data_IF_272762642359
#
_entry.id   IF_272762642359
#
_cell.length_a   1.000
_cell.length_b   1.000
_cell.length_c   1.000
_cell.angle_alpha   90.00
_cell.angle_beta   90.00
_cell.angle_gamma   90.00
#
_symmetry.space_group_name_H-M   'P 1'
#
loop_
_entity.id
_entity.type
_entity.pdbx_description
1 polymer ?
#
# COMPACT_ATOMS: atom_id res chain seq x y z
N UNK A 1 4.19 6.72 23.98
CA UNK A 1 2.99 7.49 23.27
C UNK A 1 1.75 6.54 23.04
N UNK A 2 0.90 6.54 23.79
CA UNK A 2 -0.69 6.22 23.74
C UNK A 2 -1.10 7.28 22.19
N UNK A 3 -1.15 6.63 21.38
CA UNK A 3 -1.48 6.74 20.03
C UNK A 3 -3.31 6.30 19.99
N UNK A 4 -4.14 7.57 19.98
CA UNK A 4 -5.52 6.74 20.25
C UNK A 4 -5.80 6.05 18.81
N UNK A 5 -4.84 4.81 18.16
CA UNK A 5 -4.64 4.35 17.06
C UNK A 5 -4.40 2.35 17.75
N UNK A 6 -5.16 1.64 16.87
CA UNK A 6 -4.56 0.34 16.87
C UNK A 6 -3.42 0.20 15.29
N UNK A 7 -2.64 -0.55 15.23
CA UNK A 7 -1.83 -0.69 14.01
C UNK A 7 -2.21 -2.65 14.34
N UNK A 8 -2.41 -2.93 13.17
CA UNK A 8 -2.60 -4.41 13.07
C UNK A 8 -2.02 -4.44 11.56
N UNK A 9 -1.28 -4.97 11.78
CA UNK A 9 -0.01 -5.51 10.72
C UNK A 9 -0.53 -7.21 9.83
N UNK A 10 -0.88 -7.30 8.54
CA UNK A 10 -1.22 -8.48 8.46
C UNK A 10 0.21 -8.59 7.19
N UNK A 11 0.76 -10.06 7.43
CA UNK A 11 1.35 -10.84 7.08
C UNK A 11 0.57 -11.48 5.71
N UNK A 12 1.06 -11.41 4.33
CA UNK A 12 0.33 -12.01 3.09
C UNK A 12 1.04 -13.48 2.86
N UNK A 13 1.52 -13.82 4.14
CA UNK A 13 2.28 -15.12 4.06
C UNK A 13 3.81 -14.86 3.62
N UNK A 14 4.24 -14.09 4.02
CA UNK A 14 5.80 -13.77 3.58
C UNK A 14 6.78 -15.13 4.30
N UNK A 15 8.13 -14.82 3.50
CA UNK A 15 8.66 -16.41 3.47
C UNK A 15 9.93 -15.74 3.60
N UNK A 16 10.55 -15.94 5.20
CA UNK A 16 9.94 -16.02 6.77
C UNK A 16 8.82 -15.19 6.68
N UNK A 17 8.23 -15.34 7.59
CA UNK A 17 6.96 -14.58 8.24
C UNK A 17 7.27 -13.33 8.76
N UNK A 18 6.82 -12.38 8.66
CA UNK A 18 6.79 -11.28 9.17
C UNK A 18 7.25 -11.36 10.54
N UNK A 19 8.22 -10.84 11.14
CA UNK A 19 7.98 -10.72 13.00
C UNK A 19 7.35 -9.54 12.96
N UNK A 20 6.31 -9.74 14.15
CA UNK A 20 5.51 -8.96 14.60
C UNK A 20 4.24 -8.48 14.02
N UNK A 21 3.97 -9.71 13.08
CA UNK A 21 2.61 -9.16 11.95
C UNK A 21 1.78 -9.62 13.06
N UNK A 22 0.43 -9.28 13.04
CA UNK A 22 -0.75 -9.48 13.83
C UNK A 22 -1.64 -10.66 13.40
N UNK A 23 -1.57 -11.04 12.17
CA UNK A 23 -2.30 -11.70 11.41
C UNK A 23 -1.87 -12.41 10.23
N UNK A 24 -1.98 -13.43 10.13
CA UNK A 24 -1.34 -14.13 8.65
C UNK A 24 -2.69 -14.30 7.61
N UNK A 25 -2.60 -14.23 6.59
CA UNK A 25 -3.91 -14.79 5.54
C UNK A 25 -3.19 -16.13 5.28
N UNK A 26 -2.29 -16.70 5.12
CA UNK A 26 -2.12 -17.91 4.78
C UNK A 26 -2.15 -18.30 3.58
N UNK A 27 -2.45 -17.37 2.85
CA UNK A 27 -2.70 -17.26 1.17
C UNK A 27 -1.19 -17.50 0.50
N UNK A 28 -1.12 -18.68 -0.46
CA UNK A 28 0.29 -18.73 -0.99
C UNK A 28 -0.12 -18.41 -2.49
N UNK A 29 -0.70 -17.43 -2.94
CA UNK A 29 -1.19 -16.91 -3.96
C UNK A 29 -0.27 -15.78 -4.26
N UNK A 30 0.29 -15.35 -5.30
CA UNK A 30 1.01 -14.52 -5.20
C UNK A 30 -0.24 -12.62 -5.35
N UNK A 31 0.48 -11.96 -5.07
CA UNK A 31 -0.43 -10.45 -4.84
C UNK A 31 -2.65 -10.23 -4.31
N UNK A 32 -1.82 -10.95 -3.22
CA UNK A 32 -3.25 -11.24 -2.50
C UNK A 32 -3.47 -9.95 -1.71
N UNK A 33 -2.73 -8.73 -1.50
CA UNK A 33 -3.20 -7.65 -0.43
C UNK A 33 -4.10 -7.51 -0.45
N UNK A 34 -5.48 -7.25 -1.10
CA UNK A 34 -6.72 -7.22 -0.87
C UNK A 34 -7.39 -7.82 0.17
N UNK A 35 -6.76 -9.53 0.28
CA UNK A 35 -7.40 -10.28 1.05
C UNK A 35 -6.90 -9.75 2.13
N UNK A 36 -5.33 -9.18 2.47
CA UNK A 36 -4.77 -8.81 3.50
C UNK A 36 -5.71 -7.71 4.36
N UNK A 37 -5.71 -6.84 3.17
CA UNK A 37 -6.52 -5.67 3.68
C UNK A 37 -8.12 -6.00 3.93
N UNK A 38 -8.56 -7.08 3.46
CA UNK A 38 -10.17 -7.03 4.39
C UNK A 38 -9.63 -7.88 5.32
N UNK A 39 -8.94 -8.91 5.94
CA UNK A 39 -8.54 -9.76 7.16
C UNK A 39 -8.37 -8.65 7.92
N UNK A 40 -7.64 -7.41 8.03
CA UNK A 40 -6.98 -6.76 8.97
C UNK A 40 -8.26 -5.49 9.21
N UNK A 41 -9.12 -5.46 7.94
CA UNK A 41 -10.56 -4.23 8.41
C UNK A 41 -11.43 -4.88 9.32
N UNK A 42 -11.68 -6.61 8.93
CA UNK A 42 -12.53 -7.49 9.94
C UNK A 42 -12.03 -7.23 11.13
N UNK A 43 -10.74 -7.10 11.83
CA UNK A 43 -9.84 -7.21 13.09
C UNK A 43 -10.02 -6.02 13.95
N UNK A 44 -10.10 -4.79 12.88
CA UNK A 44 -9.95 -3.31 13.28
C UNK A 44 -11.21 -3.01 13.77
N UNK A 45 -11.60 -2.55 15.24
CA UNK A 45 -12.27 -1.65 16.41
C UNK A 45 -12.44 0.07 15.91
N UNK A 46 -11.31 0.51 15.58
CA UNK A 46 -11.40 2.21 15.01
C UNK A 46 -12.37 1.94 14.14
N UNK A 47 -12.86 3.50 14.46
CA UNK A 47 -14.28 4.30 13.53
C UNK A 47 -13.47 4.56 12.41
N UNK A 48 -12.73 4.73 11.96
CA UNK A 48 -12.10 4.85 10.62
C UNK A 48 -10.95 3.65 10.34
N UNK A 49 -10.27 3.48 9.36
CA UNK A 49 -9.57 2.83 8.52
C UNK A 49 -8.52 3.70 7.71
N UNK A 50 -6.92 3.39 8.86
CA UNK A 50 -5.97 4.01 7.80
C UNK A 50 -5.51 3.04 7.16
N UNK A 51 -5.67 2.70 5.62
CA UNK A 51 -4.97 1.45 5.15
C UNK A 51 -4.08 1.93 4.50
N UNK A 52 -2.54 1.38 4.60
CA UNK A 52 -1.46 1.44 3.57
C UNK A 52 -0.76 0.25 3.74
N UNK A 53 0.47 0.49 2.29
CA UNK A 53 1.47 -0.80 2.49
C UNK A 53 2.55 -0.54 3.32
N UNK A 54 2.91 -1.03 3.42
CA UNK A 54 4.44 -1.93 4.54
C UNK A 54 5.89 -0.53 3.60
N UNK A 55 5.71 -0.67 2.70
CA UNK A 55 6.92 -0.19 1.65
C UNK A 55 6.93 0.99 2.10
N UNK A 56 5.48 2.33 2.18
CA UNK A 56 5.12 3.39 2.08
C UNK A 56 5.95 4.00 3.80
N UNK A 57 6.75 5.09 3.79
CA UNK A 57 7.03 5.78 5.46
C UNK A 57 5.95 6.59 5.34
N UNK A 58 4.96 6.59 6.39
CA UNK A 58 3.97 7.58 6.99
C UNK A 58 4.82 8.49 7.67
N UNK A 59 4.43 9.81 7.45
CA UNK A 59 4.69 11.34 7.95
C UNK A 59 3.47 11.27 9.30
N UNK A 60 4.33 12.20 10.47
CA UNK A 60 3.45 12.42 12.00
C UNK A 60 2.52 13.47 11.13
N UNK A 61 2.68 14.22 9.97
CA UNK A 61 1.55 15.26 9.46
C UNK A 61 0.75 14.30 9.13
N UNK A 62 0.99 13.37 7.81
CA UNK A 62 0.04 11.86 7.51
C UNK A 62 -0.88 11.44 8.30
N UNK A 63 -0.25 11.03 9.35
CA UNK A 63 -0.76 10.12 10.37
C UNK A 63 -2.11 11.46 10.76
N UNK A 64 -1.66 13.01 11.40
CA UNK A 64 -2.24 13.86 12.17
C UNK A 64 -3.89 14.37 11.42
N UNK A 65 -3.69 14.15 10.22
CA UNK A 65 -4.35 14.51 8.91
C UNK A 65 -5.60 13.31 9.14
N UNK A 66 -5.13 12.16 9.03
CA UNK A 66 -5.88 10.82 9.46
C UNK A 66 -6.96 10.86 10.89
N UNK A 67 -5.77 10.93 12.05
CA UNK A 67 -6.22 11.14 13.11
C UNK A 67 -7.78 12.60 13.33
N UNK A 68 -7.49 13.38 12.37
CA UNK A 68 -8.16 14.07 12.74
C UNK A 68 -9.65 14.65 11.55
N UNK A 69 -9.50 13.29 10.90
CA UNK A 69 -10.50 13.04 9.70
C UNK A 69 -11.68 13.10 9.54
N UNK A 70 -12.80 13.45 9.71
CA UNK A 70 -14.25 13.38 9.67
C UNK A 70 -14.97 13.41 8.55
N UNK A 71 -14.13 13.18 7.25
CA UNK A 71 -15.19 12.70 6.32
C UNK A 71 -15.38 11.01 5.52
N UNK A 72 -15.49 10.85 4.18
CA UNK A 72 -15.96 9.49 4.13
C UNK A 72 -14.38 8.90 3.64
N UNK A 73 -13.20 9.59 2.83
CA UNK A 73 -12.51 8.99 2.10
C UNK A 73 -11.79 9.80 2.22
N UNK A 74 -10.41 10.02 2.91
CA UNK A 74 -8.90 10.51 2.48
C UNK A 74 -8.06 10.08 1.55
N UNK A 75 -7.42 10.32 0.56
CA UNK A 75 -6.37 10.02 -0.27
C UNK A 75 -4.78 10.88 0.03
N UNK A 76 -3.75 9.98 0.02
CA UNK A 76 -2.53 10.51 -0.49
C UNK A 76 -2.03 10.48 -1.37
N UNK A 77 -1.37 11.95 -1.34
CA UNK A 77 0.00 11.99 -2.52
C UNK A 77 1.12 11.26 -1.85
N UNK A 78 2.14 10.39 -3.05
CA UNK A 78 3.24 10.21 -2.91
C UNK A 78 4.13 10.49 -3.42
N UNK A 79 5.40 10.93 -2.19
CA UNK A 79 6.06 11.52 -2.98
C UNK A 79 7.47 10.50 -2.67
N UNK A 80 8.40 10.33 -3.59
CA UNK A 80 9.78 9.71 -3.54
C UNK A 80 10.44 10.15 -2.39
N UNK A 81 11.29 9.59 -1.36
CA UNK A 81 12.18 9.68 -0.26
C UNK A 81 12.35 8.50 0.47
N UNK A 82 13.40 8.61 0.97
CA UNK A 82 14.06 7.58 2.03
C UNK A 82 13.96 8.00 3.41
N UNK A 83 14.40 7.25 4.25
CA UNK A 83 14.62 7.62 5.60
C UNK A 83 16.29 7.04 6.22
N UNK A 84 16.64 8.49 6.55
CA UNK A 84 18.17 8.45 7.19
C UNK A 84 18.10 7.26 8.62
N UNK A 85 19.15 6.82 8.82
CA UNK A 85 19.65 6.34 10.33
C UNK A 85 19.06 6.81 11.14
N UNK A 86 18.28 8.04 11.40
CA UNK A 86 17.66 8.84 12.47
C UNK A 86 16.00 8.84 12.29
N UNK A 87 15.41 8.05 11.16
CA UNK A 87 14.12 8.34 10.68
C UNK A 87 14.15 9.39 10.09
N UNK A 88 14.44 10.48 9.93
CA UNK A 88 14.35 11.65 9.24
C UNK A 88 14.59 11.25 7.73
N UNK A 89 13.20 11.70 6.55
CA UNK A 89 12.83 11.69 5.62
C UNK A 89 14.07 12.76 4.86
N UNK A 90 14.75 11.86 4.03
CA UNK A 90 15.64 12.75 2.56
C UNK A 90 14.75 13.00 1.27
N UNK A 91 14.89 13.67 0.90
CA UNK A 91 14.38 13.97 -0.40
C UNK A 91 15.72 14.55 -1.69
N UNK A 92 16.61 15.08 -0.85
CA UNK A 92 18.45 15.71 -1.91
C UNK A 92 18.22 14.52 -2.57
N UNK A 93 18.72 15.62 -3.89
CA UNK A 93 19.38 14.49 -4.95
C UNK A 93 20.37 13.67 -5.10
N UNK A 94 21.60 14.04 -4.04
CA UNK A 94 22.35 13.01 -3.73
C UNK A 94 21.48 11.51 -3.10
N UNK A 95 21.45 11.88 -2.18
CA UNK A 95 20.88 10.71 -1.54
C UNK A 95 19.85 10.03 -2.15
N UNK A 96 19.26 10.71 -3.37
CA UNK A 96 17.77 9.98 -4.00
C UNK A 96 18.53 8.99 -4.82
N UNK A 97 19.57 9.97 -5.79
CA UNK A 97 20.64 8.55 -6.80
C UNK A 97 21.55 7.79 -6.10
N UNK A 98 21.67 7.86 -4.77
CA UNK A 98 22.75 6.66 -4.16
C UNK A 98 21.14 5.44 -3.88
N UNK A 99 20.21 6.02 -3.68
CA UNK A 99 19.19 5.09 -3.86
C UNK A 99 18.70 4.50 -5.34
N UNK A 100 19.34 5.03 -6.54
CA UNK A 100 18.79 4.68 -7.69
C UNK A 100 17.87 5.76 -8.36
N UNK A 101 17.55 6.58 -7.41
CA UNK A 101 15.99 8.04 -8.04
C UNK A 101 16.97 8.45 -8.84
N UNK A 102 16.73 9.15 -10.48
CA UNK A 102 17.40 10.09 -11.13
C UNK A 102 16.72 10.91 -11.63
N UNK A 103 15.11 11.09 -11.35
CA UNK A 103 13.87 11.94 -11.74
C UNK A 103 14.35 13.16 -11.08
N UNK A 104 13.87 14.31 -11.48
CA UNK A 104 14.08 15.90 -11.03
C UNK A 104 12.40 15.79 -10.04
N UNK A 105 11.18 15.22 -10.61
CA UNK A 105 10.18 15.05 -10.10
C UNK A 105 9.91 14.39 -8.77
N UNK A 106 9.69 14.30 -7.61
CA UNK A 106 9.22 13.63 -6.50
C UNK A 106 8.26 13.12 -6.67
N UNK A 107 7.21 13.22 -7.33
CA UNK A 107 5.63 13.36 -7.03
C UNK A 107 5.45 11.50 -7.33
N UNK A 108 5.14 10.42 -6.99
CA UNK A 108 4.92 9.14 -7.67
C UNK A 108 3.05 9.10 -7.87
N UNK A 109 2.75 9.93 -7.90
CA UNK A 109 1.32 9.64 -7.94
C UNK A 109 0.46 9.46 -6.95
N UNK A 110 -1.32 9.83 -6.86
CA UNK A 110 -1.75 9.39 -6.04
C UNK A 110 -2.32 7.88 -6.26
N UNK A 111 -2.13 6.72 -5.74
CA UNK A 111 -2.63 5.72 -5.26
C UNK A 111 -4.00 5.19 -4.51
N UNK A 112 -4.60 5.02 -4.87
CA UNK A 112 -5.74 4.65 -4.16
C UNK A 112 -5.86 3.51 -3.43
N UNK A 113 -4.71 2.55 -3.11
CA UNK A 113 -3.97 1.89 -2.03
C UNK A 113 -3.70 2.69 -0.68
N UNK A 114 -3.31 3.63 -0.30
CA UNK A 114 -3.30 4.36 0.81
C UNK A 114 -4.45 5.89 0.88
N UNK A 115 -5.10 5.39 2.01
CA UNK A 115 -6.48 6.30 2.27
C UNK A 115 -6.63 5.83 3.56
N UNK A 116 -7.40 7.01 4.39
CA UNK A 116 -8.24 6.96 5.54
C UNK A 116 -9.66 6.95 4.87
N UNK A 117 -10.42 5.84 5.77
CA UNK A 117 -11.70 5.85 5.55
C UNK A 117 -12.81 5.44 5.99
N UNK A 118 -13.98 5.28 6.91
CA UNK A 118 -14.68 4.92 7.71
C UNK A 118 -15.00 3.86 7.13
N UNK A 119 -14.61 3.09 8.66
CA UNK A 119 -15.02 1.45 8.67
C UNK A 119 -16.29 0.98 8.08
N UNK A 120 -17.54 1.76 8.72
CA UNK A 120 -18.98 1.40 8.14
C UNK A 120 -18.71 1.77 6.50
N UNK A 121 -18.31 2.28 5.71
CA UNK A 121 -18.43 2.65 4.20
C UNK A 121 -17.28 1.31 3.73
N UNK A 122 -16.59 1.26 4.14
CA UNK A 122 -15.43 0.13 3.47
C UNK A 122 -16.17 -1.61 3.94
N UNK A 123 -16.98 -1.47 4.62
CA UNK A 123 -18.28 -2.19 5.10
C UNK A 123 -19.38 -2.53 3.99
N UNK A 124 -19.64 -1.23 4.09
CA UNK A 124 -20.85 -0.84 3.08
C UNK A 124 -20.00 -1.26 1.25
N UNK A 125 -19.40 -1.13 1.05
CA UNK A 125 -18.50 -1.39 -0.57
C UNK A 125 -18.22 -2.95 -0.22
N UNK A 126 -18.43 -3.67 1.02
CA UNK A 126 -17.82 -5.36 0.91
C UNK A 126 -16.26 -5.20 1.22
N UNK A 127 -15.94 -4.69 0.97
CA UNK A 127 -14.27 -4.42 0.75
C UNK A 127 -13.50 -4.95 -0.68
N UNK A 128 -12.60 -5.49 -0.63
CA UNK A 128 -11.55 -6.18 -1.88
C UNK A 128 -12.40 -7.43 -2.31
N UNK A 129 -12.86 -7.31 -3.52
CA UNK A 129 -13.20 -8.71 -3.94
C UNK A 129 -12.32 -9.99 -3.81
N UNK A 130 -12.71 -11.00 -3.46
CA UNK A 130 -11.51 -12.32 -3.29
C UNK A 130 -11.31 -12.68 -4.56
N UNK A 131 -12.35 -12.24 -5.41
CA UNK A 131 -12.32 -12.89 -7.29
C UNK A 131 -10.91 -12.44 -7.37
N UNK A 132 -10.82 -10.45 -7.61
CA UNK A 132 -9.82 -10.00 -8.33
C UNK A 132 -8.38 -10.23 -7.38
N UNK A 133 -8.86 -10.84 -5.73
CA UNK A 133 -7.34 -10.69 -5.30
C UNK A 133 -7.06 -12.40 -5.25
N UNK A 134 -7.77 -13.32 -5.78
CA UNK A 134 -6.64 -14.35 -5.90
C UNK A 134 -6.28 -14.89 -7.41
N UNK A 135 -5.87 -13.91 -8.17
CA UNK A 135 -6.24 -14.46 -9.69
C UNK A 135 -4.31 -14.70 -9.58
N UNK A 136 -3.51 -15.11 -8.37
CA UNK A 136 -2.01 -15.23 -8.32
C UNK A 136 -0.87 -14.80 -9.19
N UNK A 137 -1.69 -13.85 -9.85
CA UNK A 137 -0.67 -12.42 -10.58
C UNK A 137 -1.01 -10.90 -10.46
N UNK A 138 0.06 -10.44 -10.83
CA UNK A 138 -0.50 -8.92 -10.77
C UNK A 138 -1.25 -8.43 -12.31
N UNK A 139 -2.53 -7.98 -12.18
CA UNK A 139 -3.10 -7.86 -13.70
C UNK A 139 -2.42 -6.87 -14.61
N UNK A 140 -2.50 -6.96 -15.77
CA UNK A 140 -1.54 -6.34 -16.35
C UNK A 140 -2.46 -5.10 -17.30
N UNK A 141 -3.89 -5.22 -16.71
CA UNK A 141 -4.68 -4.38 -17.23
C UNK A 141 -5.53 -3.71 -16.01
N UNK A 142 -6.15 -2.50 -15.67
CA UNK A 142 -6.94 -1.90 -14.75
C UNK A 142 -8.00 -2.64 -14.11
N UNK A 143 -7.71 -4.16 -14.18
CA UNK A 143 -8.29 -5.27 -13.32
C UNK A 143 -7.38 -5.67 -12.21
N UNK A 144 -6.86 -4.69 -11.18
CA UNK A 144 -6.43 -4.88 -10.07
C UNK A 144 -7.53 -4.45 -8.67
N UNK A 145 -7.32 -4.96 -8.19
CA UNK A 145 -8.34 -5.28 -6.84
C UNK A 145 -8.38 -4.06 -6.46
N UNK A 146 -7.38 -3.15 -6.25
CA UNK A 146 -7.25 -1.48 -6.13
C UNK A 146 -8.23 -1.02 -7.19
N UNK A 147 -8.41 -1.23 -8.39
CA UNK A 147 -8.93 -0.62 -9.39
C UNK A 147 -10.47 -1.05 -8.98
N UNK A 148 -10.69 -2.02 -9.08
CA UNK A 148 -11.97 -2.60 -8.66
C UNK A 148 -12.95 -2.00 -7.22
N UNK A 149 -12.41 -2.01 -5.89
CA UNK A 149 -12.66 -1.23 -5.11
C UNK A 149 -12.40 0.66 -5.13
N UNK A 150 -11.84 0.67 -5.95
CA UNK A 150 -11.98 2.18 -6.16
C UNK A 150 -13.29 2.64 -7.09
N UNK A 151 -14.13 2.03 -7.96
CA UNK A 151 -14.75 1.61 -9.06
C UNK A 151 -15.72 1.72 -8.10
N UNK A 152 -16.15 1.11 -7.10
CA UNK A 152 -17.31 0.67 -6.08
C UNK A 152 -17.44 2.46 -5.53
N UNK A 153 -16.39 2.53 -4.71
CA UNK A 153 -16.36 3.57 -4.18
C UNK A 153 -16.88 5.07 -5.39
N UNK A 154 -16.33 4.79 -6.28
CA UNK A 154 -16.30 5.95 -7.63
C UNK A 154 -18.06 6.33 -7.24
N UNK A 155 -18.73 4.84 -8.16
CA UNK A 155 -20.30 4.78 -8.46
C UNK A 155 -20.78 5.36 -6.92
N UNK A 156 -20.37 5.20 -5.58
CA UNK A 156 -20.70 5.62 -4.80
C UNK A 156 -21.33 6.82 -3.89
N UNK A 157 -20.16 7.52 -3.97
CA UNK A 157 -19.97 8.74 -3.56
C UNK A 157 -19.77 9.65 -5.05
N UNK A 158 -20.03 9.38 -6.31
CA UNK A 158 -20.01 10.09 -7.55
C UNK A 158 -20.80 11.84 -7.11
N UNK A 159 -19.58 12.46 -7.50
CA UNK A 159 -19.44 14.19 -7.39
C UNK A 159 -18.95 14.32 -5.50
N UNK A 160 -18.44 13.40 -4.69
CA UNK A 160 -17.52 13.79 -3.93
C UNK A 160 -16.39 14.34 -4.25
N UNK A 161 -15.87 15.52 -3.49
CA UNK A 161 -14.83 16.18 -3.75
C UNK A 161 -13.58 15.03 -2.56
N UNK A 162 -12.75 14.74 -3.20
CA UNK A 162 -11.32 13.55 -2.33
C UNK A 162 -10.90 14.95 -1.67
N UNK A 163 -11.22 14.43 -0.12
CA UNK A 163 -10.03 14.90 0.78
C UNK A 163 -8.77 14.28 0.24
N UNK A 164 -7.97 15.46 0.49
CA UNK A 164 -6.76 14.88 0.48
C UNK A 164 -5.39 15.55 1.39
N UNK A 165 -4.61 13.94 1.99
CA UNK A 165 -4.16 14.65 2.89
C UNK A 165 -2.70 15.11 2.66
N UNK A 166 -2.12 15.40 3.70
CA UNK A 166 -0.14 15.54 3.81
C UNK A 166 0.55 14.43 2.89
N UNK A 167 1.73 15.34 1.95
CA UNK A 167 2.27 13.74 1.46
C UNK A 167 2.76 12.50 2.05
N UNK A 168 2.45 11.37 1.91
CA UNK A 168 3.26 9.98 2.52
C UNK A 168 4.45 9.98 1.51
N UNK A 169 5.44 9.44 1.77
CA UNK A 169 6.44 8.63 1.09
C UNK A 169 6.44 7.43 0.79
N UNK A 170 7.51 7.15 -0.33
CA UNK A 170 7.75 5.57 -0.60
C UNK A 170 9.44 5.42 -1.40
N UNK A 171 9.79 4.15 -0.95
CA UNK A 171 11.00 4.32 -1.67
C UNK A 171 11.34 3.88 -2.96
N UNK A 172 12.44 4.79 -3.67
CA UNK A 172 12.57 4.42 -4.73
C UNK A 172 12.67 3.22 -5.59
N UNK A 173 11.33 2.03 -5.67
CA UNK A 173 11.63 0.91 -5.84
C UNK A 173 11.00 0.48 -7.18
N UNK A 174 11.44 -0.63 -8.01
CA UNK A 174 10.95 -1.18 -9.07
C UNK A 174 11.06 0.24 -10.54
N UNK A 175 9.65 0.36 -10.56
CA UNK A 175 9.11 1.16 -11.97
C UNK A 175 10.14 2.85 -11.32
N UNK A 176 10.30 3.05 -10.17
CA UNK A 176 10.98 4.22 -9.66
C UNK A 176 12.36 4.09 -9.62
N UNK A 177 13.11 2.84 -9.36
CA UNK A 177 14.17 2.52 -9.05
C UNK A 177 14.79 2.57 -10.95
N UNK A 178 16.38 3.30 -11.03
CA UNK A 178 16.97 2.95 -12.43
C UNK A 178 17.29 1.72 -13.39
N UNK A 179 17.79 0.88 -12.24
CA UNK A 179 17.46 -0.71 -12.10
C UNK A 179 16.26 -1.12 -12.24
N UNK A 180 15.46 -0.66 -12.24
CA UNK A 180 14.13 -1.57 -11.69
C UNK A 180 13.81 -3.04 -10.70
N UNK A 181 15.04 -2.36 -9.48
CA UNK A 181 15.34 -2.77 -8.72
C UNK A 181 13.82 -2.62 -7.34
N UNK A 182 13.38 -3.96 -7.15
CA UNK A 182 12.17 -3.88 -5.84
C UNK A 182 13.09 -3.76 -4.86
N UNK A 183 14.45 -3.81 -4.49
CA UNK A 183 15.07 -4.76 -2.98
C UNK A 183 16.29 -3.04 -3.09
N UNK A 184 16.21 -2.13 -2.84
CA UNK A 184 17.76 -1.10 -2.89
C UNK A 184 17.80 -1.14 -1.53
N UNK A 185 19.30 -1.66 -1.20
CA UNK A 185 20.23 -1.36 -0.17
C UNK A 185 20.11 -2.67 0.54
N UNK A 186 19.55 -3.75 0.02
CA UNK A 186 18.54 -5.09 1.02
C UNK A 186 17.64 -4.62 1.91
N UNK A 187 16.83 -3.52 1.87
CA UNK A 187 15.97 -2.86 2.55
C UNK A 187 14.57 -3.87 2.63
N UNK A 188 14.09 -4.85 1.28
CA UNK A 188 13.22 -5.11 1.08
C UNK A 188 13.02 -7.06 0.89
N UNK A 189 12.27 -7.69 0.82
CA UNK A 189 12.37 -8.47 -0.13
C UNK A 189 12.33 -9.27 -1.36
N UNK A 190 13.19 -9.72 -2.42
CA UNK A 190 13.20 -10.04 -3.33
C UNK A 190 11.84 -10.49 -3.83
N UNK A 191 10.70 -9.73 -3.73
CA UNK A 191 9.75 -10.25 -4.71
C UNK A 191 9.92 -10.65 -6.32
N UNK A 192 10.25 -11.54 -6.62
CA UNK A 192 10.74 -12.51 -7.96
C UNK A 192 9.46 -11.82 -8.81
N UNK A 193 9.40 -11.46 -9.75
CA UNK A 193 8.38 -11.47 -10.91
C UNK A 193 8.54 -12.31 -11.78
N UNK A 194 9.94 -13.29 -12.12
CA UNK A 194 9.88 -14.62 -13.13
C UNK A 194 8.92 -15.58 -12.04
N UNK A 195 8.50 -15.73 -11.32
CA UNK A 195 7.62 -16.76 -10.69
C UNK A 195 6.35 -16.76 -11.30
N UNK A 196 5.96 -15.01 -11.58
CA UNK A 196 4.68 -14.48 -12.52
C UNK A 196 4.86 -14.72 -13.81
N UNK A 197 5.71 -14.76 -14.42
CA UNK A 197 6.29 -15.12 -16.08
C UNK A 197 5.51 -17.07 -16.44
N UNK A 198 5.72 -17.82 -15.15
CA UNK A 198 5.92 -19.40 -15.21
C UNK A 198 4.48 -19.58 -15.14
N UNK A 199 3.23 -18.84 -14.23
CA UNK A 199 2.25 -18.79 -14.22
C UNK A 199 1.38 -18.42 -15.63
N UNK A 200 1.95 -17.69 -16.04
CA UNK A 200 1.48 -16.48 -17.08
C UNK A 200 1.18 -17.51 -18.51
N UNK A 201 2.31 -18.68 -18.37
CA UNK A 201 2.63 -19.11 -19.73
C UNK A 201 1.43 -20.69 -19.42
N UNK A 202 0.89 -20.63 -18.31
CA UNK A 202 0.54 -22.34 -18.26
C UNK A 202 1.30 -23.46 -17.80
N UNK A 203 2.82 -22.84 -17.44
CA UNK A 203 3.42 -24.00 -17.05
C UNK A 203 3.40 -24.54 -16.03
N UNK A 204 2.88 -25.28 -15.10
CA UNK A 204 2.99 -25.82 -13.99
C UNK A 204 3.43 -26.50 -13.86
N UNK A 205 4.30 -26.18 -12.10
CA UNK A 205 6.09 -27.05 -11.62
C UNK A 205 7.24 -26.33 -12.15
#
# INVERSE_FOLDING_TARGET
>A
MNLPMEIIIVDDNSTPPIPGATLRTNNKLAWTQGLGRNLGAKHAHGEYLFMTDVDHIISREAMEDALNFNGNKMIFRRQIAVLDENGNIKQDKKTLKDWGYEKDNLDASVHGNTFAMKKSIFDELGGYSPETCSLGLHPIARKGDDCYFNTKWNRRFSGEKLAVGRDIYMFPIGRFNKTGSLNPMGLFHNLSQDGQKRMFKGEEE
#
